data_IF_009322900190
#
_entry.id   IF_009322900190
#
_cell.length_a   1.000
_cell.length_b   1.000
_cell.length_c   1.000
_cell.angle_alpha   90.00
_cell.angle_beta   90.00
_cell.angle_gamma   90.00
#
_symmetry.space_group_name_H-M   'P 1'
#
loop_
_entity.id
_entity.type
_entity.pdbx_description
1 polymer ?
#
# COMPACT_ATOMS: atom_id res chain seq x y z
N UNK A 1 10.82 27.86 41.65
CA UNK A 1 11.04 26.73 40.07
C UNK A 1 10.23 25.90 39.66
N UNK A 2 9.10 26.81 38.98
CA UNK A 2 7.94 26.02 38.79
C UNK A 2 8.09 26.13 37.04
N UNK A 3 8.05 24.86 36.76
CA UNK A 3 7.63 24.55 34.98
C UNK A 3 6.89 24.46 34.67
N UNK A 4 6.11 25.42 34.49
CA UNK A 4 4.59 25.26 33.20
C UNK A 4 5.27 24.93 31.85
N UNK A 5 4.00 23.54 32.14
CA UNK A 5 4.38 22.58 30.91
C UNK A 5 3.33 23.72 29.61
N UNK A 6 3.70 24.32 28.66
CA UNK A 6 3.20 25.19 27.75
C UNK A 6 2.63 23.75 26.77
N UNK A 7 1.25 24.04 26.76
CA UNK A 7 0.23 23.00 25.63
C UNK A 7 0.70 23.82 24.46
N UNK A 8 0.88 22.88 23.41
CA UNK A 8 1.13 23.27 22.14
C UNK A 8 -0.81 23.32 21.47
N UNK A 9 -1.06 24.32 21.61
CA UNK A 9 -2.55 24.31 20.86
C UNK A 9 -2.13 24.26 19.17
N UNK A 10 -2.94 23.38 19.31
CA UNK A 10 -2.71 23.57 17.51
C UNK A 10 -4.17 24.41 16.97
N UNK A 11 -3.67 25.07 16.16
CA UNK A 11 -4.36 26.21 15.50
C UNK A 11 -6.42 25.59 14.64
N UNK A 12 -7.19 26.11 15.21
CA UNK A 12 -8.50 25.50 14.27
C UNK A 12 -8.21 25.89 13.21
N UNK A 13 -7.70 26.05 12.58
CA UNK A 13 -7.93 27.12 11.07
C UNK A 13 -7.86 25.52 10.31
N UNK A 14 -8.60 24.93 9.88
CA UNK A 14 -8.64 23.75 8.84
C UNK A 14 -9.99 23.67 8.75
N UNK A 15 -11.22 24.61 9.39
CA UNK A 15 -12.65 23.88 9.44
C UNK A 15 -12.80 24.82 7.53
N UNK A 16 -12.71 23.25 7.30
CA UNK A 16 -13.54 23.38 5.41
C UNK A 16 -14.58 23.89 5.56
N UNK A 17 -15.04 24.60 4.30
CA UNK A 17 -16.38 25.08 4.01
C UNK A 17 -17.20 24.05 3.60
N UNK A 18 -18.24 24.36 5.15
CA UNK A 18 -19.09 23.42 5.24
C UNK A 18 -19.97 22.34 4.36
N UNK A 19 -19.86 21.88 3.34
CA UNK A 19 -21.22 20.90 2.84
C UNK A 19 -21.20 20.25 4.62
N UNK A 20 -22.74 20.37 4.89
CA UNK A 20 -23.13 19.58 5.89
C UNK A 20 -23.20 18.19 6.06
N UNK A 21 -22.46 17.68 5.79
CA UNK A 21 -22.39 16.09 5.96
C UNK A 21 -22.02 15.71 7.42
N UNK A 22 -22.46 15.06 7.75
CA UNK A 22 -21.85 14.81 9.42
C UNK A 22 -21.51 13.47 8.96
N UNK A 23 -20.12 13.10 9.44
CA UNK A 23 -18.84 12.16 9.22
C UNK A 23 -20.04 10.91 9.48
N UNK A 24 -20.16 9.53 8.84
CA UNK A 24 -20.66 8.49 9.40
C UNK A 24 -20.25 7.33 8.35
N UNK A 25 -20.54 6.26 8.98
CA UNK A 25 -19.85 4.98 7.68
C UNK A 25 -21.61 4.82 6.86
N UNK A 26 -21.31 4.43 5.77
CA UNK A 26 -22.54 4.22 4.88
C UNK A 26 -21.92 2.60 4.72
N UNK A 27 -23.45 1.93 4.26
CA UNK A 27 -23.38 0.02 3.97
C UNK A 27 -24.00 0.24 2.96
N UNK A 28 -23.88 0.32 1.63
CA UNK A 28 -23.98 0.59 0.07
C UNK A 28 -24.87 -0.79 0.13
N UNK A 29 -24.77 -1.79 0.31
CA UNK A 29 -25.15 -3.35 0.30
C UNK A 29 -25.75 -3.69 1.35
N UNK A 30 -26.04 -3.12 2.72
CA UNK A 30 -26.71 -2.99 3.83
C UNK A 30 -25.32 -3.75 4.53
N UNK A 31 -25.64 -4.01 6.20
CA UNK A 31 -24.88 -4.23 7.12
C UNK A 31 -24.66 -5.90 6.85
N UNK A 32 -25.63 -6.44 6.57
CA UNK A 32 -25.77 -8.05 6.11
C UNK A 32 -24.80 -8.31 4.81
N UNK A 33 -23.89 -7.16 3.94
CA UNK A 33 -23.20 -8.02 3.39
C UNK A 33 -21.90 -7.93 4.10
N UNK A 34 -21.83 -7.72 5.55
CA UNK A 34 -20.36 -7.64 6.16
C UNK A 34 -20.14 -9.38 6.44
N UNK A 35 -19.28 -10.43 6.19
CA UNK A 35 -18.99 -11.53 6.83
C UNK A 35 -19.55 -11.74 8.28
N UNK A 36 -20.43 -12.69 8.44
CA UNK A 36 -20.98 -13.33 9.89
C UNK A 36 -19.51 -13.27 10.59
N UNK A 37 -18.47 -13.67 10.18
CA UNK A 37 -17.65 -14.24 10.88
C UNK A 37 -16.44 -13.64 10.11
N UNK A 38 -15.30 -13.07 10.87
CA UNK A 38 -13.75 -12.47 10.09
C UNK A 38 -12.84 -13.59 10.89
N UNK A 39 -11.87 -13.78 10.13
CA UNK A 39 -10.98 -14.56 10.69
C UNK A 39 -9.11 -14.36 10.12
N UNK A 40 -9.46 -13.33 8.96
CA UNK A 40 -8.64 -12.97 8.06
C UNK A 40 -8.42 -11.32 7.40
N UNK A 41 -7.80 -10.66 7.83
CA UNK A 41 -7.89 -9.27 7.14
C UNK A 41 -6.92 -9.05 6.15
N UNK A 42 -6.95 -8.36 4.85
CA UNK A 42 -5.89 -8.13 4.01
C UNK A 42 -6.23 -6.42 4.33
N UNK A 43 -5.42 -6.22 4.61
CA UNK A 43 -4.63 -4.16 4.33
C UNK A 43 -3.94 -4.07 3.68
N UNK A 44 -4.26 -2.75 3.08
CA UNK A 44 -3.53 -1.51 2.44
C UNK A 44 -2.54 -0.82 3.29
N UNK A 45 -1.99 -0.63 3.27
CA UNK A 45 -1.10 0.63 4.22
C UNK A 45 -1.03 1.86 4.39
N UNK A 46 -0.88 2.55 3.10
CA UNK A 46 -0.70 3.62 3.19
C UNK A 46 -2.16 4.23 2.97
N UNK A 47 -2.11 5.45 3.35
CA UNK A 47 -3.65 6.20 3.99
C UNK A 47 -4.70 5.21 4.41
N UNK A 48 -4.34 4.28 4.40
CA UNK A 48 -5.56 3.25 5.34
C UNK A 48 -5.14 2.77 6.65
N UNK A 49 -3.78 3.00 7.18
CA UNK A 49 -3.35 2.36 8.56
C UNK A 49 -2.18 3.33 8.94
N UNK A 50 -2.22 4.49 7.93
CA UNK A 50 -1.25 5.54 7.83
C UNK A 50 -1.31 6.83 7.73
N UNK A 51 -1.39 7.89 8.69
CA UNK A 51 -1.56 9.32 8.18
C UNK A 51 0.07 10.06 7.75
N UNK A 52 0.33 10.29 6.50
CA UNK A 52 1.26 10.87 6.16
C UNK A 52 2.53 9.77 6.31
N UNK A 53 2.67 8.65 5.89
CA UNK A 53 3.60 7.54 6.04
C UNK A 53 3.66 7.15 7.76
N UNK A 54 2.93 8.00 8.63
CA UNK A 54 2.90 7.72 10.08
C UNK A 54 1.70 6.27 10.57
N UNK A 55 2.30 5.63 10.87
CA UNK A 55 1.17 4.13 11.43
C UNK A 55 0.70 4.79 12.51
N UNK A 56 -0.54 4.44 12.57
CA UNK A 56 -1.79 4.74 13.42
C UNK A 56 -1.97 3.60 14.96
N UNK A 57 -1.03 4.64 15.99
CA UNK A 57 -1.28 3.41 17.20
C UNK A 57 -1.97 2.91 17.31
N UNK A 58 -3.78 3.27 17.53
CA UNK A 58 -4.92 3.00 17.46
C UNK A 58 -5.33 1.82 16.74
N UNK A 59 -5.29 1.75 15.66
CA UNK A 59 -5.25 0.40 14.61
C UNK A 59 -4.72 -0.60 14.77
N UNK A 60 -3.04 -0.30 15.40
CA UNK A 60 -2.27 -1.54 15.54
C UNK A 60 -2.43 -1.86 16.81
N UNK A 61 -3.20 -1.36 17.92
CA UNK A 61 -3.30 -1.90 18.81
C UNK A 61 -4.22 -2.81 18.64
N UNK A 62 -5.68 -2.38 18.25
CA UNK A 62 -6.72 -3.41 17.63
C UNK A 62 -6.44 -4.48 16.98
N UNK A 63 -5.08 -4.41 15.71
CA UNK A 63 -4.83 -5.53 15.33
C UNK A 63 -4.21 -6.45 16.14
N UNK A 64 -3.54 -5.88 16.82
CA UNK A 64 -2.54 -6.87 17.61
C UNK A 64 -3.64 -7.31 18.71
N UNK A 65 -4.47 -6.22 19.11
CA UNK A 65 -5.20 -7.59 19.88
C UNK A 65 -6.63 -8.58 19.51
N UNK A 66 -6.67 -8.51 17.85
CA UNK A 66 -7.11 -9.57 17.44
C UNK A 66 -6.17 -9.97 17.18
N UNK A 67 -5.23 -10.25 16.74
CA UNK A 67 -4.03 -11.45 16.49
C UNK A 67 -4.12 -12.59 17.56
N UNK A 68 -3.73 -11.54 18.71
CA UNK A 68 -4.02 -12.72 20.02
C UNK A 68 -5.10 -13.20 19.73
N UNK A 69 -6.64 -12.78 19.50
CA UNK A 69 -7.61 -13.78 18.82
C UNK A 69 -7.38 -14.79 18.14
N UNK A 70 -5.95 -15.35 17.47
CA UNK A 70 -6.18 -16.08 16.09
C UNK A 70 -6.30 -14.98 14.92
N UNK A 71 -6.75 -13.89 15.09
CA UNK A 71 -7.17 -13.66 13.58
C UNK A 71 -6.15 -13.21 13.01
N UNK A 72 -6.12 -13.82 11.16
CA UNK A 72 -4.80 -13.02 10.88
C UNK A 72 -4.63 -12.01 10.10
N UNK A 73 -4.08 -11.50 10.03
CA UNK A 73 -3.48 -9.92 9.46
C UNK A 73 -2.64 -9.86 8.42
N UNK A 74 -2.94 -9.56 7.12
CA UNK A 74 -1.84 -9.38 5.92
C UNK A 74 -1.72 -8.14 4.98
N UNK A 75 -0.99 -7.60 5.36
CA UNK A 75 -0.57 -6.43 4.89
C UNK A 75 0.03 -6.10 3.71
N UNK A 76 -0.46 -5.92 2.59
CA UNK A 76 0.07 -6.21 0.83
C UNK A 76 -0.36 -4.82 0.69
N UNK A 77 1.05 -4.52 0.75
CA UNK A 77 1.31 -3.26 0.39
C UNK A 77 2.67 -3.04 -0.94
N UNK A 78 2.55 -1.19 -1.87
CA UNK A 78 3.09 -1.17 -2.82
C UNK A 78 4.18 -0.31 -2.29
N UNK A 79 4.32 -0.60 -0.62
CA UNK A 79 5.51 -0.57 -0.16
C UNK A 79 6.90 -1.34 -0.22
N UNK A 80 8.26 -1.21 -0.34
CA UNK A 80 9.22 -1.90 0.06
C UNK A 80 9.45 -2.61 1.36
N UNK A 81 10.06 -3.41 1.48
CA UNK A 81 10.51 -4.29 2.94
C UNK A 81 10.92 -3.65 4.01
N UNK A 82 11.97 -2.20 3.18
CA UNK A 82 12.77 -1.54 4.12
C UNK A 82 11.89 -0.30 5.26
N UNK A 83 10.85 0.09 4.46
CA UNK A 83 9.83 0.97 4.88
C UNK A 83 9.30 0.15 5.96
N UNK A 84 8.69 -1.02 5.70
CA UNK A 84 8.08 -1.79 6.71
C UNK A 84 9.16 -2.98 8.26
N UNK A 85 10.27 -2.90 8.13
CA UNK A 85 11.20 -2.97 8.76
C UNK A 85 11.49 -1.45 9.42
N UNK A 86 11.54 -0.50 9.10
CA UNK A 86 12.11 0.45 9.62
C UNK A 86 10.92 1.31 10.31
N UNK A 87 9.50 1.17 9.93
CA UNK A 87 8.26 2.23 9.91
C UNK A 87 7.24 1.78 10.53
N UNK A 88 6.74 0.38 10.32
CA UNK A 88 6.08 0.01 10.70
C UNK A 88 6.37 -0.83 12.02
N UNK A 89 7.18 -2.50 11.78
CA UNK A 89 7.10 -2.91 12.68
C UNK A 89 7.27 -2.73 14.00
N UNK A 90 8.87 -1.28 14.33
CA UNK A 90 8.80 -0.83 15.72
C UNK A 90 7.40 -0.03 16.25
N UNK A 91 6.34 0.39 15.75
CA UNK A 91 5.25 0.71 16.33
C UNK A 91 4.38 -0.56 16.83
N UNK A 92 4.65 -1.70 15.88
CA UNK A 92 4.09 -3.11 16.48
C UNK A 92 4.82 -3.48 17.75
N UNK A 93 5.62 -3.17 18.29
CA UNK A 93 6.58 -3.19 19.37
C UNK A 93 6.65 -2.18 20.28
N UNK A 94 6.48 -1.12 20.05
CA UNK A 94 6.40 -0.54 20.57
C UNK A 94 4.62 -0.37 21.48
N UNK A 95 3.79 -0.50 20.82
CA UNK A 95 1.70 -0.68 21.37
C UNK A 95 2.07 -2.03 21.96
N UNK A 96 2.60 -3.23 21.58
CA UNK A 96 2.44 -4.35 22.27
C UNK A 96 3.36 -4.24 23.32
N UNK A 97 4.17 -3.55 23.49
CA UNK A 97 5.06 -3.47 24.83
C UNK A 97 3.65 -2.35 25.78
N UNK A 98 3.78 -1.42 24.90
CA UNK A 98 2.40 -0.43 26.23
C UNK A 98 1.12 -1.04 26.18
N UNK A 99 0.68 -2.04 25.75
CA UNK A 99 -0.50 -3.02 26.06
C UNK A 99 -0.46 -4.20 26.81
N UNK A 100 0.93 -4.80 26.77
CA UNK A 100 1.56 -5.89 27.65
C UNK A 100 1.37 -6.83 27.38
N UNK A 101 1.30 -7.25 25.20
CA UNK A 101 1.16 -8.13 24.76
C UNK A 101 2.41 -8.81 24.25
N UNK A 102 2.64 -10.05 24.49
CA UNK A 102 3.76 -10.86 24.26
C UNK A 102 3.81 -10.65 22.14
N UNK A 103 4.53 -9.71 21.60
CA UNK A 103 4.53 -9.33 20.41
C UNK A 103 4.65 -11.00 19.72
N UNK A 104 5.98 -12.09 20.49
CA UNK A 104 5.88 -13.45 19.59
C UNK A 104 4.66 -14.39 19.51
N UNK A 105 3.75 -14.17 20.83
CA UNK A 105 2.51 -15.04 20.53
C UNK A 105 1.79 -14.25 19.30
N UNK A 106 1.80 -13.23 18.75
CA UNK A 106 0.71 -12.93 17.85
C UNK A 106 1.35 -12.74 16.45
N UNK A 107 3.03 -12.53 16.43
CA UNK A 107 3.59 -12.47 15.20
C UNK A 107 2.87 -13.91 14.35
N UNK A 108 2.66 -14.94 14.65
CA UNK A 108 2.65 -15.98 13.56
C UNK A 108 0.96 -15.53 12.71
N UNK A 109 0.28 -14.49 13.16
CA UNK A 109 -1.23 -13.98 12.65
C UNK A 109 -0.66 -12.77 12.02
N UNK A 110 0.17 -12.28 12.09
CA UNK A 110 0.93 -11.20 11.29
C UNK A 110 1.93 -11.62 9.97
N UNK A 111 1.16 -10.90 9.28
CA UNK A 111 1.89 -11.52 7.70
C UNK A 111 2.06 -10.14 6.56
N UNK A 112 3.81 -9.71 5.90
CA UNK A 112 3.51 -9.21 5.60
C UNK A 112 4.11 -9.23 3.79
N UNK A 113 3.47 -8.76 3.48
CA UNK A 113 3.49 -9.00 1.63
C UNK A 113 4.07 -7.46 0.94
N UNK A 114 5.30 -7.08 1.17
CA UNK A 114 5.62 -5.63 0.27
C UNK A 114 5.67 -6.41 -0.89
N UNK A 115 5.91 -4.84 -2.21
CA UNK A 115 5.93 -4.86 -3.26
C UNK A 115 4.93 -5.52 -4.26
N UNK A 116 3.52 -5.31 -3.84
CA UNK A 116 2.21 -5.96 -3.83
C UNK A 116 1.94 -7.60 -4.31
N UNK A 117 2.98 -8.03 -2.96
CA UNK A 117 2.99 -9.39 -2.19
C UNK A 117 3.89 -10.04 -3.44
N UNK A 118 4.68 -9.30 -3.80
CA UNK A 118 5.60 -10.51 -4.90
C UNK A 118 6.69 -11.20 -4.13
N UNK A 119 6.52 -10.80 -2.60
CA UNK A 119 7.94 -10.46 -1.70
C UNK A 119 6.76 -11.20 -0.23
N UNK A 120 7.01 -12.26 0.56
CA UNK A 120 6.80 -12.14 1.87
C UNK A 120 8.28 -12.29 2.99
N UNK A 121 7.42 -11.61 4.46
CA UNK A 121 8.41 -11.19 5.07
C UNK A 121 7.95 -12.59 6.54
N UNK A 122 9.06 -13.44 7.08
CA UNK A 122 8.96 -13.99 8.15
C UNK A 122 9.18 -12.96 9.20
N UNK A 123 7.70 -12.44 9.62
CA UNK A 123 7.42 -11.60 10.60
C UNK A 123 8.31 -11.44 12.14
N UNK A 124 9.13 -12.78 12.29
CA UNK A 124 10.08 -13.01 13.13
C UNK A 124 11.78 -12.78 12.93
N UNK A 125 12.14 -13.36 11.84
CA UNK A 125 13.43 -13.09 11.25
C UNK A 125 13.86 -11.87 10.87
N UNK A 126 12.48 -11.29 9.90
CA UNK A 126 12.29 -10.32 8.94
C UNK A 126 13.03 -11.14 7.56
N UNK A 127 13.61 -12.33 7.27
CA UNK A 127 13.81 -13.25 6.40
C UNK A 127 12.90 -12.66 4.96
N UNK A 128 13.18 -11.83 4.29
CA UNK A 128 12.23 -11.83 2.80
C UNK A 128 12.31 -13.35 1.62
N UNK A 129 10.86 -13.15 1.56
CA UNK A 129 11.20 -14.65 0.71
C UNK A 129 10.48 -13.82 -0.84
N UNK A 130 11.11 -14.13 -1.62
CA UNK A 130 10.24 -13.83 -2.64
C UNK A 130 9.87 -15.07 -3.76
N UNK A 131 8.63 -14.26 -4.20
CA UNK A 131 7.90 -15.03 -4.98
C UNK A 131 8.73 -16.33 -6.44
N UNK A 132 8.48 -17.42 -6.36
CA UNK A 132 9.58 -18.35 -7.20
C UNK A 132 9.48 -17.92 -8.57
N UNK A 133 8.48 -17.61 -8.69
CA UNK A 133 8.22 -17.34 -10.09
C UNK A 133 8.88 -16.21 -11.11
N UNK A 134 8.92 -15.06 -10.17
CA UNK A 134 10.02 -13.66 -10.57
C UNK A 134 11.04 -13.73 -11.10
N UNK A 135 12.15 -14.85 -10.58
CA UNK A 135 13.84 -14.58 -10.51
C UNK A 135 13.71 -14.37 -12.05
N UNK A 136 13.66 -15.14 -12.52
CA UNK A 136 14.28 -14.51 -14.28
C UNK A 136 13.23 -13.87 -15.12
N UNK A 137 12.20 -13.31 -14.22
CA UNK A 137 11.83 -12.07 -15.23
C UNK A 137 12.56 -11.01 -15.46
N UNK A 138 11.77 -10.81 -17.10
CA UNK A 138 12.67 -9.07 -17.60
C UNK A 138 12.80 -8.26 -16.95
N UNK A 139 12.03 -7.54 -15.86
CA UNK A 139 11.86 -6.49 -14.97
C UNK A 139 13.15 -7.14 -14.10
N UNK A 140 13.44 -8.22 -13.88
CA UNK A 140 14.05 -8.55 -12.68
C UNK A 140 15.55 -8.87 -13.28
N UNK A 141 15.66 -9.60 -14.10
CA UNK A 141 16.75 -10.62 -14.25
C UNK A 141 17.23 -9.85 -15.71
N UNK A 142 17.24 -8.61 -15.93
CA UNK A 142 17.69 -7.68 -17.46
C UNK A 142 18.29 -6.13 -17.27
N UNK A 143 18.83 -5.85 -18.06
CA UNK A 143 18.88 -4.57 -17.91
C UNK A 143 17.82 -3.56 -18.12
N UNK A 144 16.49 -4.37 -18.65
CA UNK A 144 15.13 -3.82 -18.82
C UNK A 144 14.67 -2.32 -17.43
N UNK A 145 14.63 -3.34 -16.12
CA UNK A 145 14.95 -2.49 -15.22
C UNK A 145 15.66 -0.77 -15.44
N UNK A 146 17.09 -1.38 -15.25
CA UNK A 146 18.11 -0.29 -15.50
C UNK A 146 17.91 0.84 -16.58
N UNK A 147 17.53 0.36 -17.81
CA UNK A 147 16.90 1.19 -18.89
C UNK A 147 15.27 1.88 -18.29
N UNK A 148 14.54 1.33 -17.93
CA UNK A 148 12.93 1.86 -17.76
C UNK A 148 13.52 3.38 -16.35
N UNK A 149 14.97 2.99 -15.70
CA UNK A 149 14.84 3.60 -14.68
C UNK A 149 15.56 5.21 -14.80
N UNK A 150 16.17 5.19 -16.09
CA UNK A 150 17.20 6.14 -17.07
C UNK A 150 16.00 7.20 -17.30
N UNK A 151 14.85 6.80 -17.81
CA UNK A 151 13.69 7.87 -17.62
C UNK A 151 13.40 8.79 -17.20
N UNK A 152 14.25 8.72 -15.16
CA UNK A 152 13.53 9.03 -14.50
C UNK A 152 14.55 9.98 -13.80
N UNK A 153 14.41 10.97 -12.52
CA UNK A 153 15.50 11.06 -11.49
C UNK A 153 15.78 9.87 -10.66
N UNK A 154 16.75 10.02 -10.45
CA UNK A 154 17.52 8.60 -9.20
C UNK A 154 18.37 9.58 -8.08
N UNK A 155 18.27 9.15 -7.05
CA UNK A 155 18.15 10.05 -5.83
C UNK A 155 19.97 9.75 -6.05
N UNK A 156 20.72 8.87 -6.69
CA UNK A 156 22.21 9.16 -6.81
C UNK A 156 22.83 10.22 -7.92
N UNK A 157 21.59 10.96 -8.60
CA UNK A 157 21.89 11.89 -9.98
C UNK A 157 21.24 13.01 -8.99
N UNK A 158 20.87 13.36 -7.92
CA UNK A 158 20.67 14.53 -6.87
C UNK A 158 21.81 15.20 -5.45
N UNK A 159 21.66 16.47 -5.19
CA UNK A 159 22.73 16.40 -4.17
C UNK A 159 21.78 16.24 -2.92
N UNK A 160 22.09 15.57 -1.96
CA UNK A 160 21.65 15.40 -0.49
C UNK A 160 21.57 17.05 -0.24
N UNK A 161 20.13 17.05 0.74
CA UNK A 161 19.93 17.96 1.46
C UNK A 161 19.56 17.92 2.90
N UNK A 162 20.46 18.43 3.94
CA UNK A 162 19.88 17.89 4.98
C UNK A 162 19.13 18.80 5.60
N UNK A 163 18.81 19.47 6.63
CA UNK A 163 17.37 19.80 7.19
C UNK A 163 17.84 21.56 6.62
N UNK A 164 18.93 21.72 7.41
CA UNK A 164 19.84 23.13 7.23
C UNK A 164 20.14 23.49 6.32
N UNK A 165 20.67 23.01 5.60
CA UNK A 165 21.77 23.62 4.31
C UNK A 165 20.85 23.94 3.55
N UNK A 166 21.11 25.54 2.73
CA UNK A 166 20.56 26.23 1.58
C UNK A 166 20.68 25.14 0.47
N UNK A 167 19.44 25.92 -0.48
CA UNK A 167 19.74 25.29 -1.67
C UNK A 167 21.15 25.87 -2.66
N UNK A 168 21.93 24.95 -3.18
CA UNK A 168 23.25 25.48 -4.19
C UNK A 168 22.37 26.29 -5.08
N UNK A 169 23.09 27.51 -5.48
CA UNK A 169 22.59 28.33 -6.45
C UNK A 169 22.21 27.45 -7.78
N UNK A 170 21.41 28.01 -8.23
CA UNK A 170 20.28 27.23 -9.43
C UNK A 170 19.71 26.03 -8.89
N UNK A 171 19.38 25.69 -7.76
CA UNK A 171 18.78 24.58 -7.48
C UNK A 171 17.82 24.74 -6.31
N UNK A 172 16.51 24.05 -6.47
CA UNK A 172 15.66 23.62 -5.59
C UNK A 172 15.39 22.59 -4.81
N UNK A 173 14.88 22.71 -3.75
CA UNK A 173 14.38 21.56 -2.54
C UNK A 173 13.44 20.54 -3.48
N UNK A 174 13.43 19.40 -3.65
CA UNK A 174 12.62 18.38 -4.39
C UNK A 174 12.65 17.36 -2.48
N UNK A 175 11.24 16.53 -2.67
CA UNK A 175 11.21 15.27 -1.85
C UNK A 175 10.98 13.85 -2.43
N UNK A 176 11.09 12.80 -2.36
CA UNK A 176 10.76 11.89 -2.64
C UNK A 176 9.52 10.76 -1.32
N UNK A 177 9.27 9.47 -2.31
CA UNK A 177 8.26 8.91 -1.39
C UNK A 177 8.46 8.70 -0.30
N UNK A 178 9.41 8.70 0.98
CA UNK A 178 9.95 8.42 1.79
C UNK A 178 10.42 9.81 2.83
N UNK A 179 10.08 10.92 1.69
CA UNK A 179 10.75 12.06 2.75
C UNK A 179 11.97 12.78 2.75
N UNK A 180 12.76 11.55 2.02
CA UNK A 180 14.36 12.61 1.88
C UNK A 180 14.45 13.30 0.89
N UNK A 181 15.34 14.28 1.33
CA UNK A 181 15.33 15.87 0.87
C UNK A 181 16.44 15.96 -0.49
N UNK A 182 16.39 16.49 -1.40
CA UNK A 182 17.32 16.41 -1.88
C UNK A 182 17.89 17.67 -3.16
N UNK A 183 18.49 18.47 -3.60
CA UNK A 183 18.76 19.55 -4.33
C UNK A 183 18.21 19.24 -5.88
N UNK A 184 17.18 19.49 -6.64
CA UNK A 184 17.06 19.27 -7.97
C UNK A 184 17.45 20.51 -8.71
N UNK A 185 18.41 20.91 -9.86
CA UNK A 185 19.00 21.76 -10.62
C UNK A 185 17.55 22.19 -11.00
N UNK A 186 17.35 23.49 -11.81
CA UNK A 186 16.21 23.92 -12.19
C UNK A 186 16.57 24.17 -13.37
N UNK A 187 17.26 23.67 -14.04
CA UNK A 187 17.50 23.61 -15.45
C UNK A 187 17.53 22.16 -16.03
N UNK A 188 16.15 21.89 -17.20
CA UNK A 188 17.29 20.66 -17.71
C UNK A 188 18.46 20.14 -17.86
N UNK A 189 18.84 20.86 -18.48
CA UNK A 189 20.22 20.61 -19.46
C UNK A 189 21.39 20.49 -18.23
N UNK A 190 21.02 20.34 -17.01
CA UNK A 190 22.09 20.55 -15.64
C UNK A 190 21.73 18.70 -15.41
N UNK A 191 20.79 18.52 -15.57
CA UNK A 191 20.55 16.57 -15.65
C UNK A 191 20.86 15.68 -16.45
N UNK A 192 21.75 15.01 -16.29
CA UNK A 192 21.36 13.72 -16.96
C UNK A 192 20.62 13.37 -18.19
N UNK A 193 21.03 13.65 -19.49
CA UNK A 193 20.49 13.74 -20.81
C UNK A 193 19.69 12.36 -21.27
N UNK A 194 20.10 11.46 -20.50
CA UNK A 194 18.67 10.16 -20.61
C UNK A 194 17.10 10.44 -19.86
N UNK A 195 17.63 11.44 -19.17
CA UNK A 195 16.28 11.57 -17.76
C UNK A 195 15.22 12.77 -18.77
N UNK A 196 14.17 11.84 -19.13
CA UNK A 196 13.33 12.45 -19.70
C UNK A 196 12.07 13.11 -19.63
N UNK A 197 11.62 12.23 -18.06
CA UNK A 197 10.28 12.36 -17.11
C UNK A 197 11.24 13.08 -15.43
N UNK A 198 11.61 13.93 -15.55
CA UNK A 198 11.91 14.60 -14.30
C UNK A 198 10.81 15.10 -13.06
N UNK A 199 9.87 14.99 -14.00
CA UNK A 199 8.60 15.19 -12.66
C UNK A 199 8.94 14.21 -11.47
N UNK A 200 9.60 13.06 -11.81
CA UNK A 200 9.63 11.66 -10.98
C UNK A 200 11.02 11.25 -10.61
N UNK A 201 10.54 10.42 -9.76
CA UNK A 201 11.78 10.07 -9.38
C UNK A 201 11.75 8.35 -8.94
N UNK A 202 12.89 7.58 -9.38
CA UNK A 202 12.70 6.04 -9.18
C UNK A 202 13.06 5.39 -8.09
N UNK A 203 11.96 4.59 -7.48
CA UNK A 203 12.73 4.12 -6.20
C UNK A 203 13.62 3.50 -6.47
N UNK A 204 15.01 3.55 -5.42
CA UNK A 204 15.88 2.32 -5.70
C UNK A 204 15.77 1.22 -4.33
N UNK A 205 14.88 1.45 -3.22
CA UNK A 205 14.34 0.52 -2.69
C UNK A 205 14.29 -0.68 -3.12
N UNK A 206 12.65 -0.89 -3.91
CA UNK A 206 11.90 -1.41 -4.60
C UNK A 206 12.95 -2.78 -5.51
N UNK A 207 12.96 -3.90 -5.13
CA UNK A 207 13.32 -4.95 -5.58
C UNK A 207 13.00 -5.83 -6.96
N UNK A 208 11.17 -6.45 -6.52
CA UNK A 208 10.66 -7.05 -7.45
C UNK A 208 9.72 -6.29 -8.80
N UNK A 209 9.18 -5.11 -7.80
CA UNK A 209 8.43 -4.23 -9.11
C UNK A 209 9.11 -2.93 -8.81
N UNK A 210 9.26 -1.99 -10.11
CA UNK A 210 9.31 -0.49 -10.15
C UNK A 210 8.88 0.11 -10.19
N UNK A 211 9.15 1.45 -9.39
CA UNK A 211 7.62 2.75 -9.30
C UNK A 211 8.59 3.39 -9.63
N UNK A 212 7.94 4.64 -10.84
CA UNK A 212 8.34 6.29 -10.55
C UNK A 212 7.20 6.78 -10.04
N UNK A 213 8.22 7.38 -8.71
CA UNK A 213 7.33 8.02 -7.87
C UNK A 213 7.12 9.92 -8.30
N UNK A 214 6.16 10.52 -8.13
CA UNK A 214 6.18 11.92 -8.56
C UNK A 214 6.48 12.68 -7.44
N UNK A 215 7.69 13.43 -7.88
CA UNK A 215 8.61 14.43 -7.41
C UNK A 215 7.66 15.72 -6.30
N UNK A 216 8.05 15.22 -5.07
CA UNK A 216 7.42 16.65 -3.93
C UNK A 216 7.86 17.71 -4.21
N UNK A 217 7.06 18.51 -3.72
CA UNK A 217 7.97 19.63 -3.05
C UNK A 217 8.42 19.57 -1.60
N UNK A 218 8.91 20.81 -1.17
CA UNK A 218 9.78 20.82 0.14
C UNK A 218 9.20 20.80 1.05
N UNK A 219 7.95 21.07 1.03
CA UNK A 219 6.82 20.57 2.05
C UNK A 219 6.19 19.32 1.64
N UNK A 220 6.13 18.33 1.29
CA UNK A 220 6.33 17.32 0.70
C UNK A 220 4.63 16.65 0.50
N UNK A 221 4.48 17.95 -0.80
CA UNK A 221 2.99 18.18 -1.56
C UNK A 221 3.33 17.41 -2.80
N UNK A 222 2.51 17.19 -3.87
CA UNK A 222 2.51 16.78 -5.05
C UNK A 222 1.47 17.98 -5.37
N UNK A 223 2.40 18.74 -7.15
CA UNK A 223 1.36 19.67 -6.95
C UNK A 223 0.77 18.96 -8.06
N UNK A 224 -0.60 19.69 -8.72
CA UNK A 224 -1.80 19.04 -9.66
C UNK A 224 -1.12 18.92 -10.90
N UNK A 225 -0.13 20.27 -11.43
CA UNK A 225 0.39 20.00 -12.88
C UNK A 225 1.28 18.54 -12.88
N UNK A 226 2.23 18.31 -11.81
CA UNK A 226 2.93 16.96 -11.83
C UNK A 226 2.36 15.68 -11.73
N UNK A 227 0.99 15.62 -11.32
CA UNK A 227 0.21 14.37 -10.91
C UNK A 227 -0.60 14.35 -11.93
N UNK A 228 -0.32 15.13 -13.11
CA UNK A 228 -1.29 15.51 -14.46
C UNK A 228 -0.36 14.74 -15.78
N UNK A 229 0.75 14.86 -15.28
CA UNK A 229 1.72 14.15 -16.31
C UNK A 229 2.04 12.46 -16.32
N UNK A 230 1.60 11.70 -14.86
CA UNK A 230 1.28 10.13 -14.63
C UNK A 230 1.07 9.32 -15.85
N UNK A 231 -0.18 9.64 -16.35
CA UNK A 231 -0.61 9.15 -17.68
C UNK A 231 -0.16 9.44 -18.97
N UNK A 232 0.45 10.60 -19.26
CA UNK A 232 1.65 10.75 -20.01
C UNK A 232 2.79 9.93 -19.94
N UNK A 233 3.66 9.88 -18.94
CA UNK A 233 4.92 9.20 -18.55
C UNK A 233 4.51 8.04 -18.83
N UNK A 234 3.46 7.29 -18.05
CA UNK A 234 3.10 6.03 -18.26
C UNK A 234 3.06 5.71 -19.95
N UNK A 235 2.25 6.13 -20.71
CA UNK A 235 2.16 6.07 -22.00
C UNK A 235 3.72 6.40 -22.69
N UNK A 236 4.70 6.99 -22.64
CA UNK A 236 6.05 7.44 -23.15
C UNK A 236 6.87 5.87 -22.26
N UNK A 237 6.24 5.30 -20.97
CA UNK A 237 6.71 3.86 -20.99
C UNK A 237 6.48 3.01 -21.30
N UNK A 238 5.02 2.71 -21.59
CA UNK A 238 4.56 1.75 -22.34
C UNK A 238 4.50 1.77 -23.85
N UNK A 239 5.16 2.35 -24.49
CA UNK A 239 5.61 3.03 -26.00
C UNK A 239 7.22 1.93 -26.17
N UNK A 240 8.01 2.69 -25.25
CA UNK A 240 9.50 1.79 -24.83
C UNK A 240 9.05 0.25 -24.85
N UNK A 241 8.22 -0.21 -23.57
CA UNK A 241 8.02 -1.58 -23.64
C UNK A 241 7.38 -2.45 -24.80
N UNK A 242 6.63 -1.32 -25.51
CA UNK A 242 5.87 -1.92 -27.27
C UNK A 242 7.29 -2.15 -27.97
N UNK A 243 7.84 -1.02 -28.05
CA UNK A 243 9.36 -1.29 -28.77
C UNK A 243 10.14 -2.27 -28.88
N UNK A 244 10.56 -2.41 -27.36
CA UNK A 244 11.76 -3.48 -26.86
C UNK A 244 10.39 -4.78 -26.39
N UNK A 245 9.29 -4.88 -27.12
CA UNK A 245 8.69 -6.50 -27.11
C UNK A 245 8.70 -7.07 -25.86
N UNK A 246 8.03 -5.88 -24.70
CA UNK A 246 8.16 -6.14 -23.44
C UNK A 246 6.53 -6.20 -22.50
N UNK A 247 5.89 -5.06 -23.84
CA UNK A 247 4.78 -4.57 -23.47
C UNK A 247 3.62 -6.05 -22.59
N UNK A 248 4.24 -7.08 -23.05
CA UNK A 248 2.96 -8.73 -22.52
C UNK A 248 3.55 -9.08 -21.46
N UNK A 249 4.81 -8.82 -20.67
CA UNK A 249 5.77 -8.88 -19.62
C UNK A 249 5.75 -8.57 -18.01
N UNK A 250 4.89 -6.64 -19.19
CA UNK A 250 5.19 -5.77 -17.81
C UNK A 250 3.79 -5.10 -18.36
N UNK A 251 3.17 -4.48 -16.87
CA UNK A 251 1.84 -4.04 -16.94
C UNK A 251 2.81 -2.61 -16.16
N UNK A 252 2.05 -1.22 -16.29
CA UNK A 252 1.90 -0.35 -16.27
C UNK A 252 0.54 0.21 -15.52
N UNK A 253 1.01 0.53 -13.67
CA UNK A 253 0.16 0.76 -13.13
C UNK A 253 0.15 2.63 -12.29
N UNK A 254 -0.52 3.14 -13.50
CA UNK A 254 -0.47 4.93 -13.14
C UNK A 254 -1.24 4.78 -11.90
N UNK A 255 -1.01 5.25 -10.33
CA UNK A 255 -1.78 5.60 -9.68
C UNK A 255 -1.53 7.11 -9.21
N UNK A 256 -1.91 7.40 -8.44
CA UNK A 256 -2.59 9.35 -7.87
C UNK A 256 -0.98 9.75 -7.47
N UNK A 257 -0.02 9.13 -7.12
CA UNK A 257 0.95 9.67 -6.42
C UNK A 257 2.41 9.39 -7.40
N UNK A 258 2.18 7.57 -8.32
CA UNK A 258 3.11 7.44 -8.89
C UNK A 258 2.91 6.50 -10.12
N UNK A 259 4.18 5.95 -10.79
CA UNK A 259 3.48 4.61 -11.74
C UNK A 259 4.12 3.79 -11.66
N UNK A 260 3.70 2.29 -11.21
CA UNK A 260 3.96 0.92 -10.38
C UNK A 260 4.22 0.18 -11.94
N UNK A 261 4.92 -0.15 -11.87
CA UNK A 261 5.81 -1.30 -13.00
C UNK A 261 5.79 -2.46 -12.33
N UNK A 262 4.64 -3.36 -13.20
CA UNK A 262 4.51 -4.62 -12.17
C UNK A 262 4.93 -5.87 -13.28
N UNK A 263 5.49 -7.26 -12.80
CA UNK A 263 5.25 -8.29 -13.82
C UNK A 263 4.14 -8.77 -13.94
N UNK A 264 4.32 -9.61 -15.05
CA UNK A 264 3.50 -10.68 -15.98
C UNK A 264 3.68 -11.77 -16.17
N UNK A 265 2.99 -12.44 -15.13
CA UNK A 265 3.91 -13.87 -15.13
C UNK A 265 2.82 -14.75 -15.81
N UNK A 266 2.93 -15.63 -17.22
CA UNK A 266 1.93 -16.54 -17.68
C UNK A 266 0.70 -15.65 -18.36
N UNK A 267 0.86 -14.34 -18.50
CA UNK A 267 -0.55 -13.30 -19.16
C UNK A 267 -1.24 -13.21 -17.73
N UNK A 268 -0.72 -13.18 -16.88
CA UNK A 268 -1.38 -12.64 -14.94
C UNK A 268 -0.70 -11.60 -14.62
N UNK A 269 -1.08 -10.64 -14.79
CA UNK A 269 -0.75 -9.63 -14.24
C UNK A 269 -0.56 -9.86 -12.44
N UNK A 270 1.06 -9.09 -12.00
CA UNK A 270 0.73 -9.56 -10.49
C UNK A 270 0.97 -8.53 -9.37
N UNK A 271 -0.24 -8.74 -8.97
CA UNK A 271 -1.35 -7.33 -8.18
C UNK A 271 -1.84 -7.66 -6.78
N UNK A 272 -2.61 -6.86 -6.43
CA UNK A 272 -3.11 -6.96 -4.71
C UNK A 272 -4.13 -8.33 -5.18
N UNK A 273 -4.55 -8.47 -6.37
CA UNK A 273 -5.42 -9.27 -6.55
C UNK A 273 -5.35 -10.80 -6.41
N UNK A 274 -4.31 -10.94 -7.23
CA UNK A 274 -3.25 -12.24 -7.22
C UNK A 274 -2.57 -12.23 -5.68
N UNK A 275 -1.94 -11.27 -5.21
CA UNK A 275 -1.26 -11.42 -4.11
C UNK A 275 -2.52 -12.37 -3.07
N UNK A 276 -3.68 -11.88 -2.58
CA UNK A 276 -4.92 -12.19 -2.37
C UNK A 276 -4.84 -13.69 -2.16
N UNK A 277 -5.51 -13.53 -4.12
CA UNK A 277 -5.87 -15.20 -4.14
C UNK A 277 -4.52 -16.53 -4.04
N UNK A 278 -3.28 -15.53 -3.78
CA UNK A 278 -1.85 -17.04 -3.70
C UNK A 278 -1.83 -16.84 -2.08
N UNK A 279 -2.47 -15.52 -1.42
CA UNK A 279 -2.45 -16.37 0.11
C UNK A 279 -3.81 -17.29 0.68
N UNK A 280 -4.85 -17.06 0.12
CA UNK A 280 -6.03 -17.43 0.13
C UNK A 280 -5.77 -19.31 -0.06
N UNK A 281 -5.31 -19.37 -0.86
CA UNK A 281 -4.54 -20.96 -1.18
C UNK A 281 -3.43 -21.34 -0.60
N UNK A 282 -2.73 -20.63 -0.21
CA UNK A 282 -1.64 -21.09 0.57
C UNK A 282 -1.54 -21.44 2.11
N UNK A 283 -2.85 -20.82 2.44
CA UNK A 283 -3.68 -20.61 4.05
C UNK A 283 -4.67 -21.96 3.86
N UNK A 284 -5.14 -22.24 2.77
CA UNK A 284 -5.84 -23.61 2.14
C UNK A 284 -5.22 -24.42 1.92
N UNK A 285 -4.02 -24.67 1.62
CA UNK A 285 -3.28 -26.14 1.88
C UNK A 285 -2.12 -26.30 3.25
N UNK A 286 -1.63 -25.01 3.91
CA UNK A 286 -1.90 -25.34 5.47
C UNK A 286 -3.14 -26.05 6.36
N UNK A 287 -3.89 -25.48 5.80
CA UNK A 287 -5.44 -26.26 6.64
C UNK A 287 -5.23 -27.76 6.29
N UNK A 288 -5.39 -27.79 5.15
CA UNK A 288 -5.32 -29.44 4.27
C UNK A 288 -4.40 -29.80 5.38
N UNK A 289 -3.14 -29.38 5.00
CA UNK A 289 -1.58 -30.67 5.83
C UNK A 289 -2.09 -30.69 7.56
N UNK A 290 -2.90 -29.97 7.88
CA UNK A 290 -3.27 -30.03 8.85
C UNK A 290 -4.64 -31.17 9.69
N UNK A 291 -5.60 -31.71 8.27
CA UNK A 291 -6.25 -32.52 8.34
C UNK A 291 -7.86 -31.66 8.33
N UNK A 292 -7.51 -30.39 7.92
CA UNK A 292 -8.91 -29.66 7.69
C UNK A 292 -9.35 -29.69 5.99
N UNK A 293 -10.67 -29.66 6.09
CA UNK A 293 -11.20 -29.65 4.99
C UNK A 293 -11.97 -28.39 5.16
N UNK A 294 -11.26 -27.41 3.73
CA UNK A 294 -11.65 -26.27 3.61
C UNK A 294 -11.30 -25.46 1.93
N UNK A 295 -12.18 -24.93 1.76
CA UNK A 295 -12.36 -24.25 0.27
C UNK A 295 -11.72 -22.79 -0.02
N UNK A 296 -11.40 -22.25 -0.99
CA UNK A 296 -10.72 -20.94 -0.68
C UNK A 296 -12.08 -20.24 -1.14
N UNK A 297 -13.22 -20.42 -1.26
CA UNK A 297 -14.70 -19.66 -1.36
C UNK A 297 -15.00 -19.75 0.10
N UNK A 298 -14.57 -20.67 1.36
CA UNK A 298 -15.03 -20.85 2.42
C UNK A 298 -14.19 -19.53 2.91
N UNK A 299 -12.77 -19.53 3.19
CA UNK A 299 -11.81 -18.80 3.68
C UNK A 299 -11.94 -17.01 3.01
N UNK A 300 -12.01 -17.08 1.61
CA UNK A 300 -12.80 -15.47 1.10
C UNK A 300 -14.34 -15.18 1.70
N UNK A 301 -15.17 -15.83 1.93
CA UNK A 301 -15.83 -15.49 2.81
C UNK A 301 -15.96 -15.06 4.14
N UNK A 302 -15.15 -15.34 4.69
CA UNK A 302 -14.73 -15.12 6.17
C UNK A 302 -13.70 -14.18 6.22
N UNK A 303 -13.46 -13.24 4.88
CA UNK A 303 -12.46 -12.26 4.53
C UNK A 303 -13.01 -10.89 4.84
N UNK A 304 -12.13 -9.67 5.53
CA UNK A 304 -12.41 -8.79 4.66
C UNK A 304 -11.35 -7.90 4.47
N UNK A 305 -11.03 -7.12 3.65
CA UNK A 305 -10.13 -6.59 2.59
C UNK A 305 -10.04 -4.51 2.79
N UNK A 306 -9.55 -4.02 3.06
CA UNK A 306 -9.66 -2.76 3.80
C UNK A 306 -8.75 -1.69 3.00
N UNK A 307 -8.81 -1.05 2.36
CA UNK A 307 -8.06 -0.16 1.54
C UNK A 307 -8.73 1.42 1.07
N UNK A 308 -7.84 2.33 0.89
CA UNK A 308 -7.99 3.77 0.14
C UNK A 308 -8.24 4.36 -0.52
N UNK A 309 -7.70 3.61 -1.94
CA UNK A 309 -7.39 3.81 -3.06
C UNK A 309 -8.21 3.00 -3.94
N UNK A 310 -8.20 3.88 -5.29
CA UNK A 310 -8.36 2.94 -6.61
C UNK A 310 -7.98 1.91 -6.86
N UNK A 311 -6.85 1.36 -6.60
CA UNK A 311 -6.02 0.15 -6.82
C UNK A 311 -6.52 -0.78 -6.08
N UNK A 312 -7.16 -0.59 -4.38
CA UNK A 312 -7.13 -1.70 -3.91
C UNK A 312 -8.63 -2.14 -3.99
N UNK A 313 -9.21 -1.94 -4.64
CA UNK A 313 -10.49 -2.03 -5.04
C UNK A 313 -10.53 -3.94 -6.14
N UNK A 314 -8.89 -3.74 -6.14
CA UNK A 314 -7.85 -5.60 -6.52
C UNK A 314 -8.72 -6.34 -5.56
N UNK A 315 -8.38 -6.01 -4.14
CA UNK A 315 -8.39 -6.69 -3.02
C UNK A 315 -9.53 -7.58 -2.37
N UNK A 316 -10.64 -6.41 -3.38
CA UNK A 316 -12.20 -6.80 -3.32
C UNK A 316 -12.53 -8.40 -4.14
N UNK A 317 -11.73 -8.90 -5.27
CA UNK A 317 -11.56 -9.75 -6.20
C UNK A 317 -10.62 -10.45 -6.45
N UNK A 318 -10.00 -11.20 -5.49
CA UNK A 318 -8.98 -11.85 -5.67
C UNK A 318 -8.98 -13.07 -6.94
N UNK A 319 -7.99 -12.78 -7.68
CA UNK A 319 -7.75 -14.15 -8.35
C UNK A 319 -7.09 -15.29 -8.07
N UNK A 320 -7.99 -16.26 -8.13
CA UNK A 320 -7.71 -18.06 -8.00
C UNK A 320 -6.91 -18.46 -9.22
N UNK A 321 -6.49 -19.81 -9.49
CA UNK A 321 -6.60 -20.46 -10.40
C UNK A 321 -7.40 -20.57 -11.37
N UNK A 322 -6.98 -20.87 -12.63
CA UNK A 322 -7.57 -20.81 -13.67
C UNK A 322 -8.54 -19.06 -14.36
N UNK A 323 -7.87 -18.22 -13.45
CA UNK A 323 -8.17 -17.02 -13.93
C UNK A 323 -9.72 -16.90 -13.39
N UNK A 324 -9.83 -17.21 -12.28
CA UNK A 324 -11.44 -17.47 -11.40
C UNK A 324 -11.30 -15.95 -10.67
N UNK A 325 -12.28 -15.49 -10.23
CA UNK A 325 -12.10 -14.67 -9.18
C UNK A 325 -13.14 -15.12 -8.25
N UNK A 326 -13.24 -14.42 -6.86
CA UNK A 326 -14.08 -15.06 -5.59
C UNK A 326 -14.20 -13.25 -5.16
N UNK A 327 -15.21 -13.44 -4.46
CA UNK A 327 -15.77 -11.74 -3.89
C UNK A 327 -14.76 -11.79 -2.55
N UNK A 328 -14.02 -10.97 -2.34
CA UNK A 328 -14.26 -10.47 -0.34
C UNK A 328 -14.74 -9.43 -0.15
N UNK A 329 -15.25 -8.97 0.86
CA UNK A 329 -15.96 -8.53 1.47
C UNK A 329 -14.50 -7.40 1.40
N UNK A 330 -14.98 -5.77 1.04
CA UNK A 330 -14.09 -4.51 0.89
C UNK A 330 -14.55 -3.40 1.77
N UNK A 331 -13.86 -2.88 2.48
CA UNK A 331 -14.24 -1.93 3.55
C UNK A 331 -13.06 -0.60 2.98
N UNK A 332 -13.83 0.43 2.50
CA UNK A 332 -13.30 1.77 1.35
C UNK A 332 -13.10 2.64 2.71
N UNK A 333 -11.95 2.87 2.66
CA UNK A 333 -11.36 4.06 3.82
C UNK A 333 -10.89 5.52 3.13
N UNK A 334 -11.27 5.57 1.51
CA UNK A 334 -10.43 6.58 0.87
C UNK A 334 -11.22 7.86 0.44
N UNK A 335 -10.80 8.60 0.10
CA UNK A 335 -11.59 9.95 0.30
C UNK A 335 -12.48 9.42 -1.71
N UNK A 336 -13.58 10.15 -1.78
CA UNK A 336 -14.88 9.56 -2.86
C UNK A 336 -14.15 10.21 -3.82
N UNK A 337 -13.28 11.10 -4.48
CA UNK A 337 -12.79 11.08 -5.98
C UNK A 337 -11.80 9.97 -6.30
N UNK A 338 -11.54 8.90 -5.40
CA UNK A 338 -10.75 7.51 -5.40
C UNK A 338 -11.56 6.76 -5.40
N UNK A 339 -12.65 6.95 -5.30
CA UNK A 339 -13.63 5.75 -5.42
C UNK A 339 -13.91 5.51 -6.69
N UNK A 340 -14.39 3.84 -7.14
CA UNK A 340 -14.16 3.44 -8.67
C UNK A 340 -15.72 3.78 -8.84
N UNK A 341 -16.25 4.18 -10.15
CA UNK A 341 -17.84 4.35 -10.17
C UNK A 341 -18.40 3.21 -11.15
N UNK A 342 -17.35 2.27 -11.43
CA UNK A 342 -17.91 0.94 -11.90
C UNK A 342 -18.87 0.19 -10.73
N UNK A 343 -19.62 -0.53 -11.11
CA UNK A 343 -20.60 -1.13 -10.36
C UNK A 343 -19.65 -2.19 -10.19
N UNK A 344 -19.48 -2.98 -11.20
CA UNK A 344 -18.64 -4.41 -11.09
C UNK A 344 -17.66 -4.16 -10.13
N UNK A 345 -16.63 -3.38 -9.73
CA UNK A 345 -15.44 -2.85 -9.41
C UNK A 345 -15.63 -2.89 -7.87
N UNK A 346 -17.22 -2.35 -7.49
CA UNK A 346 -17.42 -1.59 -6.16
C UNK A 346 -18.43 -2.54 -5.81
N UNK A 347 -18.85 -3.67 -6.32
CA UNK A 347 -20.02 -4.64 -5.91
C UNK A 347 -19.50 -5.61 -4.62
N UNK A 348 -18.61 -5.41 -4.28
CA UNK A 348 -17.82 -6.02 -3.10
C UNK A 348 -17.50 -4.70 -1.77
N UNK A 349 -18.05 -4.29 -2.27
CA UNK A 349 -17.63 -2.67 -1.37
C UNK A 349 -19.27 -3.02 0.39
N UNK A 350 -18.52 -3.31 1.20
CA UNK A 350 -20.12 -3.46 2.24
C UNK A 350 -19.91 -2.42 3.05
N UNK A 351 -18.53 -1.25 3.34
CA UNK A 351 -18.67 -0.43 4.36
C UNK A 351 -17.91 0.71 3.24
N UNK A 352 -18.22 2.21 3.58
CA UNK A 352 -17.13 3.21 3.55
C UNK A 352 -17.41 4.33 3.97
N UNK A 353 -16.46 4.92 4.37
CA UNK A 353 -16.67 6.19 5.46
C UNK A 353 -16.97 7.60 4.60
N UNK A 354 -18.51 7.99 4.83
CA UNK A 354 -18.28 9.49 4.02
C UNK A 354 -17.98 10.57 5.29
N UNK A 355 -17.19 11.91 4.61
CA UNK A 355 -16.91 12.82 4.92
C UNK A 355 -15.69 12.82 6.10
N UNK A 356 -15.07 11.80 6.02
CA UNK A 356 -13.45 11.70 6.51
C UNK A 356 -12.71 10.27 5.95
N UNK A 357 -11.11 10.21 5.59
CA UNK A 357 -10.70 9.11 5.46
C UNK A 357 -9.55 8.52 6.21
N UNK A 358 -8.96 7.66 5.72
CA UNK A 358 -7.53 6.82 6.34
C UNK A 358 -7.74 6.99 7.31
N UNK A 359 -7.10 6.55 8.66
CA UNK A 359 -7.20 5.80 10.02
C UNK A 359 -8.30 6.36 10.66
N UNK A 360 -8.73 7.63 10.63
CA UNK A 360 -9.85 7.95 11.66
C UNK A 360 -11.25 6.89 10.68
N UNK A 361 -11.34 6.74 9.56
CA UNK A 361 -12.40 5.81 8.83
C UNK A 361 -11.81 4.30 9.22
N UNK A 362 -10.95 4.17 9.28
CA UNK A 362 -10.38 2.40 9.23
C UNK A 362 -10.47 2.26 10.77
N UNK A 363 -10.63 3.30 11.95
CA UNK A 363 -10.62 2.38 13.39
C UNK A 363 -12.28 2.53 13.72
N UNK A 364 -13.04 3.61 13.14
CA UNK A 364 -14.42 3.36 13.08
C UNK A 364 -15.22 1.94 12.10
N UNK A 365 -14.62 1.47 11.26
CA UNK A 365 -14.99 0.41 10.37
C UNK A 365 -14.58 -0.77 11.24
N UNK A 366 -13.35 -0.86 12.05
CA UNK A 366 -13.15 -2.22 13.09
C UNK A 366 -13.96 -1.93 14.17
N UNK A 367 -14.08 -0.55 14.77
CA UNK A 367 -14.98 -1.14 15.81
C UNK A 367 -16.12 -1.32 15.66
N UNK A 368 -17.43 -1.35 14.29
CA UNK A 368 -18.50 -1.75 13.63
C UNK A 368 -18.38 -3.19 13.87
N UNK A 369 -16.99 -4.14 13.37
CA UNK A 369 -16.89 -5.02 13.06
C UNK A 369 -16.13 -5.86 14.19
N UNK A 370 -15.99 -5.67 15.10
CA UNK A 370 -14.80 -6.01 16.11
C UNK A 370 -16.03 -7.41 16.90
N UNK A 371 -17.23 -7.34 16.87
CA UNK A 371 -18.24 -8.85 17.77
C UNK A 371 -18.16 -9.82 16.73
N UNK A 372 -17.12 -9.48 15.27
CA UNK A 372 -17.33 -10.57 14.29
C UNK A 372 -16.47 -11.19 13.95
N UNK A 373 -15.03 -10.89 14.73
CA UNK A 373 -13.84 -11.37 14.43
C UNK A 373 -14.04 -12.86 15.51
N UNK A 374 -13.17 -13.57 14.26
CA UNK A 374 -13.03 -14.95 15.25
C UNK A 374 -12.00 -15.52 15.17
N UNK A 375 -11.49 -16.97 16.17
CA UNK A 375 -9.68 -17.35 16.06
C UNK A 375 -9.70 -18.02 14.34
N UNK A 376 -8.73 -17.90 13.52
CA UNK A 376 -8.58 -18.52 12.25
C UNK A 376 -9.23 -20.36 12.77
N UNK A 377 -8.98 -20.69 11.61
CA UNK A 377 -9.43 -22.26 11.24
C UNK A 377 -7.94 -23.03 12.08
N UNK A 378 -8.03 -23.31 13.31
CA UNK A 378 -6.54 -24.39 14.18
C UNK A 378 -7.29 -25.58 13.51
#
# INVERSE_FOLDING_TARGET
MNNSHERLNLPDSLLTKETGIIPHLEYPRGKEALPEKIDTVFWDVDGTITDRDIPDPRIIQTILQTANQGVNHNFITGRDRFWLEENLKPIFDQVAHEEGIDINSVLPNIHYFPELGLMSMDPISGEPREYEGIRDHPLINSSLRSRIASFFLQTRDLLPADGNTRPPSRHFVIKDANGIRCFCPFRPHDLNPEIKLPDFIWSDTKELIGTAEVVRDAEGRISPERQAKILLAAEIINKFLQYWNYHEDIILSPVSTAINIAPVVNGIPLDKDWAIGMILNQTRESLIRRGKTVTVEDLASRSIAIGDGYADFLFSRPRIANNQFLDVAFGFVGPKDQMHENPDKTKNLVVRSEGYHGPQATNDILEQIQDRFIPALD
#
